data_IF_566021686697
#
_entry.id   IF_566021686697
#
_cell.length_a   1.000
_cell.length_b   1.000
_cell.length_c   1.000
_cell.angle_alpha   90.00
_cell.angle_beta   90.00
_cell.angle_gamma   90.00
#
_symmetry.space_group_name_H-M   'P 1'
#
loop_
_entity.id
_entity.type
_entity.pdbx_description
1 polymer ?
#
# COMPACT_ATOMS: atom_id res chain seq x y z
N UNK A 1 -15.01 11.74 67.60
CA UNK A 1 -14.60 10.91 67.07
C UNK A 1 -15.55 9.54 66.57
N UNK A 2 -16.08 9.68 65.17
CA UNK A 2 -17.15 8.84 64.87
C UNK A 2 -17.37 9.62 63.49
N UNK A 3 -17.03 8.20 61.76
CA UNK A 3 -17.38 7.97 61.03
C UNK A 3 -17.59 10.00 59.66
N UNK A 4 -16.07 9.34 58.87
CA UNK A 4 -16.26 9.48 57.66
C UNK A 4 -17.32 8.80 56.82
N UNK A 5 -17.65 9.52 55.87
CA UNK A 5 -18.68 8.99 54.60
C UNK A 5 -18.19 9.96 52.93
N UNK A 6 -16.85 9.62 52.80
CA UNK A 6 -16.56 9.37 51.44
C UNK A 6 -18.04 8.80 50.39
N UNK A 7 -18.53 9.97 49.51
CA UNK A 7 -19.35 9.14 48.40
C UNK A 7 -18.77 10.15 47.25
N UNK A 8 -17.79 9.36 46.75
CA UNK A 8 -18.16 8.86 45.54
C UNK A 8 -19.10 9.57 44.07
N UNK A 9 -18.36 9.70 43.74
CA UNK A 9 -18.78 10.25 42.58
C UNK A 9 -17.57 10.09 41.14
N UNK A 10 -17.14 8.44 40.95
CA UNK A 10 -16.13 8.68 39.57
C UNK A 10 -16.87 8.68 38.60
N UNK A 11 -16.92 10.02 38.28
CA UNK A 11 -17.46 10.34 36.44
C UNK A 11 -16.63 8.90 35.75
N UNK A 12 -16.72 7.84 35.15
CA UNK A 12 -16.12 6.96 34.10
C UNK A 12 -16.61 7.79 33.03
N UNK A 13 -16.16 8.58 32.36
CA UNK A 13 -15.80 9.38 31.46
C UNK A 13 -15.25 8.36 30.24
N UNK A 14 -16.15 7.70 29.68
CA UNK A 14 -16.10 6.26 29.11
C UNK A 14 -15.40 6.94 27.77
N UNK A 15 -14.15 7.25 27.53
CA UNK A 15 -13.48 7.37 26.48
C UNK A 15 -13.74 6.31 25.18
N UNK A 16 -15.00 6.52 24.81
CA UNK A 16 -14.64 5.77 22.58
C UNK A 16 -13.83 6.12 22.31
N UNK A 17 -12.41 5.08 22.46
CA UNK A 17 -11.57 5.23 21.54
C UNK A 17 -12.06 4.72 20.47
N UNK A 18 -12.56 6.02 19.11
CA UNK A 18 -13.06 5.28 17.99
C UNK A 18 -11.71 5.27 16.85
N UNK A 19 -10.86 3.64 16.82
CA UNK A 19 -10.11 3.10 16.33
C UNK A 19 -10.74 3.12 14.87
N UNK A 20 -10.60 4.42 14.43
CA UNK A 20 -10.45 4.34 12.94
C UNK A 20 -9.57 3.57 12.49
N UNK A 21 -10.24 2.13 12.07
CA UNK A 21 -9.48 1.37 11.29
C UNK A 21 -9.02 2.21 9.96
N UNK A 22 -7.67 1.57 9.83
CA UNK A 22 -6.61 2.03 8.27
C UNK A 22 -7.73 2.11 7.39
N UNK A 23 -8.07 2.48 6.31
CA UNK A 23 -8.67 2.19 5.17
C UNK A 23 -8.03 1.41 4.12
N UNK A 24 -7.03 0.67 4.58
CA UNK A 24 -5.67 -0.76 4.06
C UNK A 24 -6.02 -1.59 4.81
N UNK A 25 -6.81 -1.47 6.30
CA UNK A 25 -7.28 -2.86 6.84
C UNK A 25 -8.63 -3.32 6.28
N UNK A 26 -9.12 -3.11 5.04
CA UNK A 26 -10.57 -3.00 4.78
C UNK A 26 -10.51 -3.81 3.39
N UNK A 27 -8.83 -3.80 2.42
CA UNK A 27 -8.51 -4.15 1.67
C UNK A 27 -8.58 -5.36 1.37
N UNK A 28 -8.52 -6.25 1.00
CA UNK A 28 -8.01 -8.01 0.44
C UNK A 28 -6.24 -7.82 0.01
N UNK A 29 -5.48 -8.78 0.37
CA UNK A 29 -4.04 -8.99 -0.14
C UNK A 29 -4.04 -8.93 -1.64
N UNK A 30 -4.66 -9.15 -2.36
CA UNK A 30 -4.49 -8.87 -3.95
C UNK A 30 -4.49 -7.37 -4.28
N UNK A 31 -5.77 -6.74 -3.29
CA UNK A 31 -5.64 -5.28 -3.53
C UNK A 31 -4.64 -4.33 -3.42
N UNK A 32 -4.38 -4.98 -1.68
CA UNK A 32 -2.54 -4.11 -1.24
C UNK A 32 -1.57 -4.40 -2.17
N UNK A 33 -1.69 -5.73 -2.85
CA UNK A 33 -0.55 -5.92 -3.37
C UNK A 33 -0.83 -5.46 -5.58
N UNK A 34 -1.77 -5.51 -5.10
CA UNK A 34 -1.40 -4.54 -6.73
C UNK A 34 -1.18 -2.76 -6.20
N UNK A 35 -2.02 -2.14 -5.20
CA UNK A 35 -2.09 -0.92 -5.13
C UNK A 35 0.14 -0.50 -4.16
N UNK A 36 0.22 -2.18 -3.56
CA UNK A 36 1.76 -1.71 -4.00
C UNK A 36 2.85 -1.73 -5.00
N UNK A 37 1.99 -2.53 -6.17
CA UNK A 37 2.94 -2.36 -7.18
C UNK A 37 2.82 -1.13 -7.70
N UNK A 38 1.78 -0.96 -7.78
CA UNK A 38 1.30 0.47 -8.05
C UNK A 38 2.32 1.81 -8.03
N UNK A 39 2.05 2.12 -6.85
CA UNK A 39 2.80 2.85 -6.29
C UNK A 39 4.46 2.70 -5.79
N UNK A 40 5.16 1.53 -6.00
CA UNK A 40 6.42 0.73 -6.34
C UNK A 40 6.83 1.52 -7.98
N UNK A 41 6.17 1.28 -8.75
CA UNK A 41 6.07 2.13 -10.31
C UNK A 41 5.99 3.45 -10.44
N UNK A 42 5.59 4.07 -9.34
CA UNK A 42 5.31 5.24 -9.46
C UNK A 42 6.70 6.22 -9.08
N UNK A 43 6.99 5.17 -8.07
CA UNK A 43 8.61 5.73 -7.21
C UNK A 43 9.34 5.50 -8.05
N UNK A 44 9.37 4.54 -9.09
CA UNK A 44 10.61 4.33 -9.74
C UNK A 44 11.02 5.01 -10.99
N UNK A 45 9.70 5.58 -12.09
CA UNK A 45 9.75 6.60 -12.98
C UNK A 45 9.62 8.07 -12.46
N UNK A 46 9.22 8.07 -11.66
CA UNK A 46 9.02 9.99 -10.68
C UNK A 46 10.03 9.81 -9.68
N UNK A 47 11.21 9.14 -9.83
CA UNK A 47 12.32 9.64 -9.16
C UNK A 47 12.66 10.80 -8.92
N UNK A 48 13.02 11.21 -7.41
CA UNK A 48 13.60 12.11 -6.97
C UNK A 48 12.69 13.82 -6.58
N UNK A 49 11.34 13.16 -7.27
CA UNK A 49 10.39 14.12 -7.16
C UNK A 49 9.56 14.48 -5.82
N UNK A 50 8.77 14.54 -5.21
CA UNK A 50 7.76 15.00 -4.24
C UNK A 50 6.91 13.92 -4.24
N UNK A 51 6.61 13.42 -5.56
CA UNK A 51 5.28 12.37 -6.42
C UNK A 51 6.18 10.73 -5.56
N UNK A 52 7.95 10.97 -5.97
CA UNK A 52 7.95 9.50 -5.39
C UNK A 52 8.00 9.46 -3.99
N UNK A 53 8.27 10.44 -3.23
CA UNK A 53 8.49 10.15 -1.68
C UNK A 53 7.37 9.88 -1.44
N UNK A 54 6.09 10.86 -1.70
CA UNK A 54 4.32 10.43 -1.07
C UNK A 54 4.20 8.95 -2.00
N UNK A 55 4.52 8.36 -2.50
CA UNK A 55 4.44 6.53 -3.25
C UNK A 55 5.02 5.60 -2.80
N UNK A 56 6.43 6.32 -2.29
CA UNK A 56 7.50 4.79 -1.05
C UNK A 56 6.47 5.13 0.07
N UNK A 57 6.09 6.37 0.50
CA UNK A 57 5.05 6.11 2.19
C UNK A 57 3.69 5.33 1.45
N UNK A 58 3.15 5.54 0.58
CA UNK A 58 2.26 4.63 0.20
C UNK A 58 2.61 2.95 0.15
N UNK A 59 3.56 2.90 -0.82
CA UNK A 59 3.92 1.45 -0.62
C UNK A 59 4.42 1.10 0.37
N UNK A 60 4.82 1.76 1.49
CA UNK A 60 5.05 0.97 2.55
C UNK A 60 3.70 0.35 3.53
N UNK A 61 3.69 1.57 3.57
CA UNK A 61 1.48 1.30 3.72
C UNK A 61 0.96 -0.28 3.19
N UNK A 62 0.63 -0.08 1.91
CA UNK A 62 0.10 -1.10 1.44
C UNK A 62 0.75 -2.25 1.74
N UNK A 63 2.36 -2.47 2.30
CA UNK A 63 2.80 -3.89 2.56
C UNK A 63 2.66 -3.93 4.10
N UNK A 64 2.87 -3.06 4.74
CA UNK A 64 2.62 -3.13 6.32
C UNK A 64 1.05 -3.74 6.34
N UNK A 65 0.15 -3.40 5.85
CA UNK A 65 -1.22 -3.74 6.11
C UNK A 65 -1.69 -5.36 5.22
N UNK A 66 -0.87 -6.15 4.54
CA UNK A 66 -0.58 -7.56 3.98
C UNK A 66 -0.52 -8.20 4.85
N UNK A 67 -0.86 -10.08 4.50
CA UNK A 67 -0.11 -11.03 5.02
C UNK A 67 0.93 -11.52 4.52
N UNK A 68 0.72 -10.87 3.32
CA UNK A 68 1.77 -12.01 1.97
C UNK A 68 3.18 -11.72 2.83
N UNK A 69 3.94 -13.09 1.56
CA UNK A 69 5.72 -12.66 2.95
C UNK A 69 6.14 -11.72 1.84
N UNK A 70 7.18 -11.15 2.80
CA UNK A 70 8.26 -9.99 2.58
C UNK A 70 8.74 -9.99 0.78
N UNK A 71 9.22 -11.14 0.53
CA UNK A 71 10.39 -11.52 -0.66
C UNK A 71 9.27 -11.47 -1.79
N UNK A 72 7.79 -11.30 -1.54
CA UNK A 72 6.68 -11.50 -2.80
C UNK A 72 6.86 -9.34 -2.97
N UNK A 73 7.13 -8.81 -2.55
CA UNK A 73 7.73 -7.34 -2.73
C UNK A 73 8.95 -7.05 -3.58
N UNK A 74 9.69 -8.22 -3.24
CA UNK A 74 11.12 -7.87 -3.75
C UNK A 74 10.89 -8.30 -5.29
N UNK A 75 10.03 -9.30 -5.27
CA UNK A 75 9.68 -9.88 -6.82
C UNK A 75 9.13 -8.86 -7.98
N UNK A 76 8.15 -7.73 -7.09
CA UNK A 76 7.89 -6.97 -7.84
C UNK A 76 9.09 -5.95 -7.98
N UNK A 77 9.68 -5.40 -7.94
CA UNK A 77 10.73 -4.65 -7.61
C UNK A 77 11.68 -5.11 -8.86
N UNK A 78 11.91 -6.72 -8.85
CA UNK A 78 12.97 -7.07 -10.00
C UNK A 78 11.86 -6.96 -11.40
N UNK A 79 10.36 -7.65 -11.72
CA UNK A 79 9.78 -7.36 -12.54
C UNK A 79 9.92 -6.01 -12.90
N UNK A 80 10.00 -5.06 -11.92
CA UNK A 80 9.62 -3.54 -12.77
C UNK A 80 11.35 -2.87 -13.12
N UNK A 81 12.02 -3.52 -12.57
CA UNK A 81 13.52 -3.93 -13.85
C UNK A 81 13.59 -4.36 -15.22
N UNK A 82 12.77 -5.07 -15.10
CA UNK A 82 12.84 -5.72 -17.06
C UNK A 82 11.62 -4.59 -17.50
N UNK A 83 11.35 -3.68 -17.26
CA UNK A 83 10.34 -3.00 -17.80
C UNK A 83 10.51 -2.33 -19.35
N UNK A 84 9.64 -2.10 -20.08
CA UNK A 84 9.58 -1.50 -21.32
C UNK A 84 7.88 -0.19 -21.94
N UNK A 85 8.69 1.03 -21.27
CA UNK A 85 8.02 2.18 -21.31
C UNK A 85 8.00 2.49 -22.90
N UNK A 86 8.24 1.85 -24.23
CA UNK A 86 7.99 2.28 -25.43
C UNK A 86 7.31 2.75 -25.92
N UNK A 87 5.90 1.91 -25.63
CA UNK A 87 4.36 1.59 -26.20
C UNK A 87 3.83 2.97 -25.91
N UNK A 88 4.08 2.96 -24.05
CA UNK A 88 3.61 3.86 -23.66
C UNK A 88 3.54 5.86 -23.92
N UNK A 89 3.65 5.98 -25.27
CA UNK A 89 3.26 7.38 -25.71
C UNK A 89 1.77 8.16 -26.32
N UNK A 90 1.78 9.32 -25.89
CA UNK A 90 0.83 9.83 -26.01
C UNK A 90 1.18 10.43 -27.70
N UNK A 91 -0.32 11.21 -27.89
CA UNK A 91 -0.35 11.71 -29.76
C UNK A 91 1.25 12.81 -29.97
N UNK A 92 1.70 13.58 -29.05
CA UNK A 92 2.83 14.17 -29.41
C UNK A 92 4.20 13.37 -29.24
N UNK A 93 3.61 12.06 -28.91
CA UNK A 93 5.16 11.56 -28.38
C UNK A 93 5.83 11.07 -27.07
N UNK A 94 5.57 12.12 -26.17
CA UNK A 94 5.78 11.50 -24.64
C UNK A 94 5.41 10.70 -24.18
N UNK A 95 6.55 10.10 -23.45
CA UNK A 95 6.08 8.91 -22.76
C UNK A 95 5.16 9.24 -21.77
N UNK A 96 4.05 8.53 -21.30
CA UNK A 96 2.90 8.34 -20.74
C UNK A 96 3.61 7.39 -19.19
N UNK A 97 4.46 7.31 -18.27
CA UNK A 97 4.94 6.75 -17.35
C UNK A 97 3.58 6.59 -15.86
N UNK A 98 2.65 7.30 -16.33
CA UNK A 98 1.70 6.64 -15.28
C UNK A 98 0.48 5.66 -15.72
N UNK A 99 0.58 5.74 -17.03
CA UNK A 99 -0.27 5.05 -17.76
C UNK A 99 0.14 3.65 -17.78
N UNK A 100 1.60 3.48 -18.00
CA UNK A 100 2.16 2.21 -17.83
C UNK A 100 2.16 1.81 -16.40
N UNK A 101 2.19 2.66 -15.24
CA UNK A 101 2.39 2.33 -14.00
C UNK A 101 0.78 1.71 -13.53
N UNK A 102 -0.37 2.25 -14.43
CA UNK A 102 -1.73 1.34 -13.83
C UNK A 102 -2.24 0.45 -14.91
N UNK A 103 -1.67 0.07 -15.74
CA UNK A 103 -1.57 -1.09 -16.41
C UNK A 103 -0.69 -2.23 -15.68
N UNK A 104 0.71 -2.04 -15.63
CA UNK A 104 1.83 -2.71 -15.24
C UNK A 104 1.14 -3.07 -13.85
N UNK A 105 0.26 -2.66 -12.48
CA UNK A 105 -0.30 -3.20 -11.79
C UNK A 105 -1.65 -3.90 -11.63
N UNK A 106 -2.03 -3.78 -12.72
CA UNK A 106 -3.16 -4.92 -13.41
C UNK A 106 -2.62 -5.67 -14.21
N UNK A 107 -1.48 -5.64 -14.61
CA UNK A 107 -1.06 -7.12 -15.59
C UNK A 107 -0.89 -8.65 -14.95
N UNK A 108 -1.07 -9.32 -15.78
CA UNK A 108 -0.90 -10.93 -15.22
C UNK A 108 0.48 -11.44 -14.49
N UNK A 109 1.26 -10.33 -14.97
CA UNK A 109 2.72 -10.66 -14.20
C UNK A 109 2.51 -10.30 -13.14
N UNK A 110 2.10 -9.24 -12.57
CA UNK A 110 1.89 -9.03 -11.14
C UNK A 110 0.92 -9.76 -10.82
N UNK A 111 -0.18 -10.43 -11.48
CA UNK A 111 -1.12 -11.07 -10.71
C UNK A 111 -0.64 -12.56 -10.48
N UNK A 112 0.48 -13.18 -11.45
CA UNK A 112 0.90 -14.02 -10.99
C UNK A 112 2.10 -13.66 -9.71
N UNK A 113 2.78 -13.25 -9.50
CA UNK A 113 3.54 -12.77 -8.06
C UNK A 113 2.55 -12.75 -6.91
N UNK A 114 1.19 -12.47 -7.26
CA UNK A 114 0.48 -12.43 -6.16
C UNK A 114 -0.01 -13.83 -5.66
N UNK A 115 -0.10 -15.00 -6.76
CA UNK A 115 -0.46 -16.30 -6.73
C UNK A 115 0.55 -16.91 -5.78
N UNK A 116 1.70 -16.84 -6.87
CA UNK A 116 2.97 -16.80 -5.77
C UNK A 116 2.67 -17.13 -4.27
N UNK A 117 2.71 -15.80 -3.89
CA UNK A 117 2.76 -14.91 -2.70
C UNK A 117 1.74 -15.78 -1.46
N UNK A 118 0.54 -15.56 -2.15
CA UNK A 118 -0.57 -16.08 -1.64
C UNK A 118 -0.13 -17.71 -0.85
N UNK A 119 0.34 -18.22 -2.12
CA UNK A 119 0.44 -20.37 -2.06
C UNK A 119 1.13 -20.23 -0.88
N UNK A 120 2.33 -19.16 -0.37
CA UNK A 120 3.25 -19.48 0.86
C UNK A 120 2.48 -19.37 1.99
N UNK A 121 1.50 -18.66 2.08
CA UNK A 121 1.21 -18.56 3.31
C UNK A 121 -0.22 -19.89 3.71
#
# INVERSE_FOLDING_TARGET
MGFRRLVSGISIALFSLGVTASPFSTQSDEQLFKNFALSSCIATYYKDSDVAKDAITAMQGYREFSDLPLESFFDVSELLGTDDTSGYKSKNGNVIELAYCVDFSNSDDVHKLYLKAKSEL
#
